data_IF_106526306875
#
_entry.id   IF_106526306875
#
_cell.length_a   1.000
_cell.length_b   1.000
_cell.length_c   1.000
_cell.angle_alpha   90.00
_cell.angle_beta   90.00
_cell.angle_gamma   90.00
#
_symmetry.space_group_name_H-M   'P 1'
#
loop_
_entity.id
_entity.type
_entity.pdbx_description
1 polymer ?
#
# COMPACT_ATOMS: atom_id res chain seq x y z
N UNK A 1 26.03 -14.13 -2.52
CA UNK A 1 25.22 -12.74 -3.42
C UNK A 1 24.45 -12.32 -1.89
N UNK A 2 24.77 -11.50 -1.03
CA UNK A 2 24.16 -11.08 -0.22
C UNK A 2 23.23 -10.22 -1.00
N UNK A 3 21.96 -10.78 -0.31
CA UNK A 3 20.73 -9.86 -0.44
C UNK A 3 20.89 -8.83 0.34
N UNK A 4 21.51 -7.57 0.26
CA UNK A 4 21.33 -6.60 1.27
C UNK A 4 20.13 -6.45 1.36
N UNK A 5 19.08 -6.13 2.30
CA UNK A 5 17.59 -5.76 2.23
C UNK A 5 17.78 -4.72 3.60
N UNK A 6 17.10 -3.69 2.84
CA UNK A 6 17.12 -2.10 3.56
C UNK A 6 15.70 -2.27 4.10
N UNK A 7 15.74 -1.56 5.56
CA UNK A 7 14.69 -1.12 5.96
C UNK A 7 13.63 0.16 5.55
N UNK A 8 12.57 0.17 5.31
CA UNK A 8 11.14 0.84 4.96
C UNK A 8 11.64 2.16 6.14
N UNK A 9 11.92 3.50 5.31
CA UNK A 9 11.88 4.87 6.33
C UNK A 9 10.67 4.96 7.08
N UNK A 10 9.77 4.59 6.26
CA UNK A 10 7.94 5.00 7.09
C UNK A 10 8.02 3.66 7.95
N UNK A 11 7.63 2.44 7.27
CA UNK A 11 7.48 1.31 8.57
C UNK A 11 8.51 0.30 9.25
N UNK A 12 9.39 0.75 8.97
CA UNK A 12 10.80 0.16 9.25
C UNK A 12 11.15 -1.31 8.62
N UNK A 13 10.17 -1.73 7.97
CA UNK A 13 9.98 -3.52 7.68
C UNK A 13 11.34 -3.80 6.24
N UNK A 14 12.24 -4.44 7.16
CA UNK A 14 13.38 -4.87 5.64
C UNK A 14 13.26 -5.73 4.25
N UNK A 15 13.26 -4.29 3.30
CA UNK A 15 12.68 -5.73 1.92
C UNK A 15 13.76 -5.26 1.28
N UNK A 16 13.80 -5.67 0.05
CA UNK A 16 15.13 -6.26 -0.86
C UNK A 16 15.11 -4.80 -1.79
N UNK A 17 16.28 -4.29 -2.05
CA UNK A 17 16.79 -3.00 -2.39
C UNK A 17 15.68 -2.97 -3.89
N UNK A 18 15.65 -4.19 -4.69
CA UNK A 18 14.97 -5.03 -6.19
C UNK A 18 13.41 -4.47 -6.16
N UNK A 19 13.26 -4.56 -4.53
CA UNK A 19 10.98 -4.55 -4.57
C UNK A 19 11.59 -2.85 -4.47
N UNK A 20 11.80 -1.57 -4.04
CA UNK A 20 11.82 -0.94 -4.25
C UNK A 20 11.81 -0.09 -5.44
N UNK A 21 10.80 -0.32 -6.78
CA UNK A 21 10.22 0.46 -7.86
C UNK A 21 10.62 1.66 -8.40
N UNK A 22 11.26 2.34 -7.17
CA UNK A 22 11.99 3.91 -7.35
C UNK A 22 13.66 3.43 -7.18
N UNK A 23 13.83 2.77 -7.94
CA UNK A 23 15.81 3.18 -7.90
C UNK A 23 15.58 3.99 -8.89
N UNK A 24 15.26 5.43 -9.28
CA UNK A 24 15.49 6.63 -10.34
C UNK A 24 17.24 6.86 -9.43
N UNK A 25 17.97 6.89 -11.12
CA UNK A 25 19.37 7.62 -10.35
C UNK A 25 19.69 8.61 -9.89
N UNK A 26 18.56 9.48 -8.85
CA UNK A 26 18.26 10.54 -8.06
C UNK A 26 18.02 9.87 -6.97
N UNK A 27 19.02 8.41 -6.22
CA UNK A 27 18.10 7.83 -5.05
C UNK A 27 18.36 8.82 -3.77
N UNK A 28 16.93 9.21 -3.56
CA UNK A 28 16.32 10.18 -2.43
C UNK A 28 16.45 9.04 -1.43
N UNK A 29 17.36 8.94 -0.55
CA UNK A 29 17.48 8.22 0.98
C UNK A 29 16.09 8.36 1.61
N UNK A 30 15.89 9.69 1.50
CA UNK A 30 14.72 9.66 2.26
C UNK A 30 13.09 9.44 1.60
N UNK A 31 13.10 9.04 0.56
CA UNK A 31 12.05 8.34 -0.30
C UNK A 31 11.98 7.04 -0.15
N UNK A 32 12.56 6.29 0.43
CA UNK A 32 13.12 4.96 0.69
C UNK A 32 11.58 4.42 1.46
N UNK A 33 10.90 4.05 0.70
CA UNK A 33 9.39 3.36 0.82
C UNK A 33 9.30 1.98 0.51
N UNK A 34 8.94 1.34 1.24
CA UNK A 34 8.38 -0.21 0.42
C UNK A 34 7.36 -0.24 -0.71
N UNK A 35 7.17 -1.14 -1.15
CA UNK A 35 6.03 -1.15 -2.12
C UNK A 35 4.44 -0.96 -1.18
N UNK A 36 4.08 -1.64 -0.36
CA UNK A 36 2.78 -1.52 0.74
C UNK A 36 3.02 -0.51 1.07
N UNK A 37 3.85 0.19 1.54
CA UNK A 37 3.80 1.60 1.91
C UNK A 37 3.51 2.90 0.80
N UNK A 38 4.05 2.24 -0.32
CA UNK A 38 3.79 3.67 -1.44
C UNK A 38 2.00 2.79 -2.21
N UNK A 39 2.27 1.74 -2.14
CA UNK A 39 0.52 1.50 -2.38
C UNK A 39 -0.55 2.35 -1.30
N UNK A 40 -0.28 1.94 0.10
CA UNK A 40 -0.52 2.41 0.93
C UNK A 40 -1.21 4.08 1.14
N UNK A 41 0.59 4.61 0.76
CA UNK A 41 0.44 6.33 0.53
C UNK A 41 -0.33 6.66 -0.63
N UNK A 42 -0.57 5.95 -1.98
CA UNK A 42 -0.90 6.18 -3.15
C UNK A 42 -2.99 5.79 -2.67
N UNK A 43 -3.37 5.29 -1.90
CA UNK A 43 -4.73 4.43 -1.07
C UNK A 43 -5.22 5.69 -0.50
N UNK A 44 -4.09 6.03 0.67
CA UNK A 44 -4.38 7.37 1.46
C UNK A 44 -4.75 8.61 0.23
N UNK A 45 -4.14 8.91 -0.50
CA UNK A 45 -4.42 10.17 -1.43
C UNK A 45 -6.18 10.13 -1.77
N UNK A 46 -6.23 9.16 -1.77
CA UNK A 46 -7.87 8.74 -2.32
C UNK A 46 -8.83 8.86 -1.23
N UNK A 47 -10.33 8.66 -1.30
CA UNK A 47 -11.11 8.55 -0.36
C UNK A 47 -12.12 7.43 -0.54
N UNK A 48 -12.64 6.57 0.24
CA UNK A 48 -13.97 5.93 0.50
C UNK A 48 -14.72 6.47 -0.56
N UNK A 49 -15.41 5.46 -1.21
CA UNK A 49 -16.38 5.64 -2.63
C UNK A 49 -18.25 5.87 -1.84
N UNK A 50 -17.41 5.39 -0.51
CA UNK A 50 -19.38 5.19 0.14
C UNK A 50 -19.46 6.19 1.64
N UNK A 51 -18.44 6.92 1.67
CA UNK A 51 -18.57 7.44 3.18
C UNK A 51 -17.30 9.10 2.85
N UNK A 52 -16.46 8.85 2.10
CA UNK A 52 -15.48 10.12 2.10
C UNK A 52 -14.35 10.00 2.90
N UNK A 53 -14.42 9.03 4.08
CA UNK A 53 -13.15 8.47 4.59
C UNK A 53 -11.61 8.19 4.07
N UNK A 54 -10.63 9.10 4.35
CA UNK A 54 -9.23 8.15 4.21
C UNK A 54 -9.64 6.74 3.49
N UNK A 55 -9.20 6.48 2.45
CA UNK A 55 -9.32 5.00 1.91
C UNK A 55 -8.12 4.75 2.10
N UNK A 56 -7.98 2.99 2.68
CA UNK A 56 -6.92 2.21 3.11
C UNK A 56 -6.87 0.78 1.92
N UNK A 57 -7.91 0.70 1.23
CA UNK A 57 -7.92 -0.56 0.70
C UNK A 57 -7.95 -0.19 -0.69
N UNK A 58 -7.74 -0.64 -1.72
CA UNK A 58 -7.97 -0.51 -3.37
C UNK A 58 -8.73 -1.71 -3.93
N UNK A 59 -9.95 -1.78 -4.47
CA UNK A 59 -10.89 -2.60 -4.83
C UNK A 59 -11.61 -2.62 -6.45
N UNK A 60 -11.88 -3.46 -6.93
CA UNK A 60 -11.96 -3.41 -8.32
C UNK A 60 -13.16 -2.54 -8.67
N UNK A 61 -14.08 -1.87 -7.53
CA UNK A 61 -15.02 -1.00 -7.67
C UNK A 61 -14.01 0.35 -7.10
N UNK A 62 -13.13 0.92 -6.69
CA UNK A 62 -12.71 2.03 -6.52
C UNK A 62 -11.69 1.94 -5.11
N UNK A 63 -11.66 2.67 -4.27
CA UNK A 63 -11.33 3.21 -3.17
C UNK A 63 -12.02 2.97 -1.89
N UNK A 64 -11.81 1.87 -0.69
CA UNK A 64 -12.52 1.92 0.25
C UNK A 64 -11.77 1.81 1.61
N UNK A 65 -12.62 2.29 2.63
CA UNK A 65 -12.07 2.31 4.12
C UNK A 65 -11.68 1.31 4.85
N UNK A 66 -11.47 0.61 5.81
CA UNK A 66 -11.46 -0.49 6.47
C UNK A 66 -13.09 -1.43 6.61
N UNK A 67 -14.01 -0.60 6.97
CA UNK A 67 -15.42 -1.13 7.36
C UNK A 67 -16.07 -1.30 5.71
N UNK A 68 -15.76 -0.18 5.21
CA UNK A 68 -16.54 -0.90 3.64
C UNK A 68 -15.75 -1.95 3.42
N UNK A 69 -14.39 -2.15 3.30
CA UNK A 69 -13.61 -2.82 2.55
C UNK A 69 -14.33 -4.37 3.19
N UNK A 70 -14.50 -4.32 4.30
CA UNK A 70 -14.68 -5.97 5.24
C UNK A 70 -16.33 -6.24 5.02
N UNK A 71 -17.14 -5.15 4.57
CA UNK A 71 -18.40 -5.57 4.34
C UNK A 71 -18.32 -6.44 2.66
N UNK A 72 -17.38 -5.61 2.02
CA UNK A 72 -17.31 -5.62 0.56
C UNK A 72 -16.40 -6.85 0.62
N UNK A 73 -15.39 -7.65 0.93
CA UNK A 73 -14.66 -9.19 0.91
C UNK A 73 -15.64 -9.86 1.61
N UNK A 74 -16.48 -9.61 2.91
CA UNK A 74 -17.24 -10.56 3.42
C UNK A 74 -18.41 -10.93 2.74
N UNK A 75 -18.83 -9.98 1.76
CA UNK A 75 -20.51 -9.81 0.86
C UNK A 75 -19.78 -11.18 -0.28
N UNK A 76 -18.34 -11.31 -0.60
CA UNK A 76 -17.52 -12.00 -1.58
C UNK A 76 -17.75 -13.74 -0.84
N UNK A 77 -17.62 -13.36 0.44
CA UNK A 77 -17.14 -15.29 1.16
C UNK A 77 -18.79 -15.80 1.20
N UNK A 78 -20.12 -15.03 1.29
CA UNK A 78 -21.03 -15.61 1.25
C UNK A 78 -21.73 -16.21 0.00
N UNK A 79 -20.63 -15.99 -1.15
CA UNK A 79 -21.10 -16.71 -2.35
C UNK A 79 -20.47 -17.84 -3.31
N UNK A 80 -20.13 -18.75 -2.18
CA UNK A 80 -19.23 -19.67 -2.27
C UNK A 80 -19.26 -20.95 -1.93
#
# INVERSE_FOLDING_TARGET
MEHTTEPCSVCGVTTRPADFEFVDDEFDADARTCPSCREAAWIASATCEFCDAPAEYEVELGFLCEEHHDHYVDGYRERD
#
